data_IF_387471731679
#
_entry.id   IF_387471731679
#
_cell.length_a   1.000
_cell.length_b   1.000
_cell.length_c   1.000
_cell.angle_alpha   90.00
_cell.angle_beta   90.00
_cell.angle_gamma   90.00
#
_symmetry.space_group_name_H-M   'P 1'
#
loop_
_entity.id
_entity.type
_entity.pdbx_description
1 polymer ?
#
# COMPACT_ATOMS: atom_id res chain seq x y z
N UNK A 1 -0.36 9.84 -12.68
CA UNK A 1 0.53 10.72 -11.53
C UNK A 1 0.10 9.74 -10.46
N UNK A 2 -0.96 9.10 -9.90
CA UNK A 2 -1.38 8.42 -8.73
C UNK A 2 -0.49 6.79 -8.75
N UNK A 3 -0.28 6.98 -9.59
CA UNK A 3 0.73 5.29 -9.59
C UNK A 3 2.61 5.45 -9.66
N UNK A 4 2.69 6.94 -9.70
CA UNK A 4 4.03 7.20 -9.07
C UNK A 4 4.07 7.47 -7.76
N UNK A 5 3.06 7.82 -6.84
CA UNK A 5 3.48 7.90 -6.05
C UNK A 5 3.26 6.75 -5.07
N UNK A 6 2.42 5.61 -5.82
CA UNK A 6 2.16 4.24 -5.21
C UNK A 6 3.74 3.86 -5.16
N UNK A 7 4.83 3.69 -6.27
CA UNK A 7 5.44 3.12 -6.18
C UNK A 7 6.56 3.85 -4.99
N UNK A 8 6.69 4.99 -5.42
CA UNK A 8 7.38 6.09 -4.17
C UNK A 8 7.35 5.56 -2.71
N UNK A 9 5.97 5.91 -2.45
CA UNK A 9 5.66 4.50 -1.07
C UNK A 9 5.99 3.75 -0.62
N UNK A 10 6.19 2.43 -2.09
CA UNK A 10 6.51 1.05 -2.08
C UNK A 10 7.80 1.30 -1.59
N UNK A 11 8.62 1.46 -2.35
CA UNK A 11 10.08 2.18 -2.08
C UNK A 11 10.02 2.59 -1.01
N UNK A 12 9.25 3.43 -0.41
CA UNK A 12 9.46 3.71 1.45
C UNK A 12 9.78 2.49 2.33
N UNK A 13 8.53 1.79 2.10
CA UNK A 13 8.19 0.48 3.07
C UNK A 13 9.45 -0.45 2.57
N UNK A 14 9.95 -0.91 1.10
CA UNK A 14 10.71 -1.51 1.09
C UNK A 14 11.90 -1.31 1.15
N UNK A 15 12.84 -0.40 1.05
CA UNK A 15 14.54 0.46 2.04
C UNK A 15 14.32 -0.11 3.79
N UNK A 16 13.04 0.11 4.10
CA UNK A 16 13.00 -0.40 5.46
C UNK A 16 13.36 -1.76 5.93
N UNK A 17 14.59 -1.89 5.97
CA UNK A 17 15.11 -3.38 6.12
C UNK A 17 14.16 -4.29 7.16
N UNK A 18 13.78 -3.51 8.65
CA UNK A 18 12.87 -4.72 9.33
C UNK A 18 11.37 -4.62 8.94
N UNK A 19 11.03 -4.07 8.39
CA UNK A 19 9.53 -4.20 7.55
C UNK A 19 9.69 -4.95 6.19
N UNK A 20 10.93 -5.15 5.30
CA UNK A 20 11.18 -6.29 4.76
C UNK A 20 11.38 -7.53 5.02
N UNK A 21 12.26 -7.55 6.29
CA UNK A 21 12.40 -8.58 6.90
C UNK A 21 11.12 -9.41 7.13
N UNK A 22 10.57 -8.35 7.72
CA UNK A 22 9.19 -8.82 7.93
C UNK A 22 8.02 -9.66 6.90
N UNK A 23 8.19 -8.95 6.05
CA UNK A 23 7.35 -9.49 4.65
C UNK A 23 8.14 -10.30 4.08
N UNK A 24 9.05 -10.73 4.37
CA UNK A 24 9.91 -11.98 4.03
C UNK A 24 9.21 -12.93 4.23
N UNK A 25 9.05 -12.56 5.77
CA UNK A 25 8.95 -13.85 6.48
C UNK A 25 7.43 -14.28 6.66
N UNK A 26 6.54 -13.31 6.42
CA UNK A 26 5.14 -13.31 6.31
C UNK A 26 5.01 -14.39 4.96
N UNK A 27 5.75 -13.80 3.93
CA UNK A 27 5.49 -14.98 2.47
C UNK A 27 5.75 -16.31 2.96
N UNK A 28 7.06 -16.45 3.32
CA UNK A 28 7.70 -17.92 3.51
C UNK A 28 7.01 -18.54 4.53
N UNK A 29 6.09 -18.03 5.55
CA UNK A 29 5.71 -18.81 6.73
C UNK A 29 3.96 -19.41 5.84
N UNK A 30 3.93 -20.45 6.10
CA UNK A 30 3.04 -21.43 5.00
C UNK A 30 1.91 -21.44 5.93
N UNK A 31 1.42 -20.87 7.25
CA UNK A 31 0.36 -20.82 8.25
C UNK A 31 -0.46 -19.67 7.33
N UNK A 32 0.37 -18.50 6.56
CA UNK A 32 0.43 -16.85 6.26
C UNK A 32 0.05 -17.26 5.05
N UNK A 33 1.56 -17.15 3.70
CA UNK A 33 1.68 -17.17 2.46
C UNK A 33 1.33 -15.78 2.33
N UNK A 34 1.96 -15.79 0.61
CA UNK A 34 1.83 -14.36 -0.18
C UNK A 34 0.45 -13.69 -0.14
N UNK A 35 -0.60 -14.31 -0.21
CA UNK A 35 -1.96 -13.71 -0.46
C UNK A 35 -2.43 -13.08 0.98
N UNK A 36 -2.06 -13.78 2.04
CA UNK A 36 -2.55 -13.79 3.55
C UNK A 36 -1.99 -12.69 3.74
N UNK A 37 -0.55 -12.51 3.56
CA UNK A 37 0.45 -11.44 4.22
C UNK A 37 0.11 -10.47 3.33
N UNK A 38 -0.44 -9.97 1.88
CA UNK A 38 -0.76 -9.16 1.26
C UNK A 38 -2.33 -8.24 2.24
N UNK A 39 -3.18 -9.39 2.28
CA UNK A 39 -4.35 -9.08 2.29
C UNK A 39 -4.63 -8.66 4.00
N UNK A 40 -3.16 -9.06 4.87
CA UNK A 40 -3.49 -8.61 6.15
C UNK A 40 -2.32 -7.21 6.31
N UNK A 41 -1.72 -7.16 5.55
CA UNK A 41 -0.62 -5.79 5.15
C UNK A 41 -1.54 -4.92 4.58
N UNK A 42 -2.46 -4.58 3.92
CA UNK A 42 -3.43 -4.05 3.14
C UNK A 42 -4.54 -3.47 4.48
N UNK A 43 -4.95 -4.49 5.43
CA UNK A 43 -5.68 -4.31 6.70
C UNK A 43 -4.59 -3.07 7.91
N UNK A 44 -3.80 -3.63 7.24
CA UNK A 44 -2.59 -2.69 8.62
C UNK A 44 -2.51 -1.60 7.79
N UNK A 45 -2.21 -1.18 6.43
CA UNK A 45 -2.48 0.14 5.91
C UNK A 45 -3.83 0.90 5.98
N UNK A 46 -4.44 0.45 5.95
CA UNK A 46 -5.79 1.21 6.52
C UNK A 46 -5.69 1.77 8.09
N UNK A 47 -5.31 1.17 8.87
CA UNK A 47 -5.10 1.58 10.19
C UNK A 47 -3.90 2.09 10.55
N UNK A 48 -2.88 2.18 9.70
CA UNK A 48 -1.59 2.75 9.58
C UNK A 48 -2.17 4.46 8.87
N UNK A 49 -3.11 4.52 8.12
CA UNK A 49 -4.20 5.81 7.13
C UNK A 49 -4.09 7.14 8.52
N UNK A 50 -5.44 5.80 9.26
CA UNK A 50 -5.85 5.75 10.40
C UNK A 50 -5.17 6.79 11.76
N UNK A 51 -4.04 6.48 12.17
CA UNK A 51 -3.30 6.61 12.78
C UNK A 51 -2.34 8.16 12.36
N UNK A 52 -2.23 7.81 11.04
CA UNK A 52 -1.63 9.08 10.25
C UNK A 52 -2.15 10.39 10.55
N UNK A 53 -3.41 10.28 10.43
CA UNK A 53 -4.42 11.18 10.37
C UNK A 53 -4.62 11.92 11.91
N UNK A 54 -4.35 11.70 12.82
CA UNK A 54 -4.27 12.30 14.12
C UNK A 54 -2.79 12.95 14.15
N UNK A 55 -1.90 12.71 13.66
CA UNK A 55 -0.17 13.57 13.27
C UNK A 55 -0.76 14.63 11.80
N UNK A 56 -1.95 14.92 11.13
CA UNK A 56 -1.89 15.39 10.09
C UNK A 56 -1.74 17.01 10.31
N UNK A 57 -1.46 17.19 9.91
CA UNK A 57 -1.22 19.03 10.60
C UNK A 57 -1.68 20.07 9.46
N UNK A 58 -1.21 19.22 8.55
CA UNK A 58 -1.40 20.23 7.20
C UNK A 58 -1.92 19.76 5.96
N UNK A 59 -2.66 20.45 4.75
CA UNK A 59 -3.08 19.94 3.84
C UNK A 59 -2.78 19.12 3.28
N UNK A 60 -1.11 18.98 2.34
CA UNK A 60 0.16 17.70 1.97
C UNK A 60 -0.23 16.34 2.82
N UNK A 61 -0.86 16.29 4.40
CA UNK A 61 -0.60 15.59 5.07
C UNK A 61 -1.72 14.75 5.27
N UNK A 62 -2.66 15.99 5.13
CA UNK A 62 -4.08 15.00 4.99
C UNK A 62 -4.68 14.68 3.15
N UNK A 63 -3.60 15.22 2.12
CA UNK A 63 -4.08 14.63 1.12
C UNK A 63 -3.15 13.07 0.67
N UNK A 64 -2.17 13.35 1.59
CA UNK A 64 -1.05 11.92 1.54
C UNK A 64 -2.21 10.91 2.21
N UNK A 65 -2.79 11.22 3.31
CA UNK A 65 -3.96 10.17 4.38
C UNK A 65 -4.66 9.70 3.31
N UNK A 66 -5.38 10.84 2.65
CA UNK A 66 -6.67 10.31 1.90
C UNK A 66 -6.17 9.53 0.53
N UNK A 67 -4.94 10.34 0.20
CA UNK A 67 -4.36 8.95 -1.16
C UNK A 67 -3.83 7.56 -0.68
N UNK A 68 -3.25 7.12 0.75
CA UNK A 68 -2.90 5.78 1.22
C UNK A 68 -4.22 5.21 1.57
N UNK A 69 -5.56 5.81 1.83
CA UNK A 69 -6.89 5.16 2.43
C UNK A 69 -7.32 5.07 0.68
N UNK A 70 -7.36 5.32 -0.08
CA UNK A 70 -7.94 5.33 -1.42
C UNK A 70 -7.29 4.36 -2.33
N UNK A 71 -5.51 4.29 -2.07
CA UNK A 71 -4.79 3.52 -2.99
C UNK A 71 -4.19 1.92 -2.02
N UNK A 72 -4.97 1.73 -0.88
CA UNK A 72 -4.73 0.46 -0.03
C UNK A 72 -4.05 -0.74 -0.61
N UNK A 73 -5.25 -1.13 -1.69
CA UNK A 73 -4.92 -2.20 -2.70
C UNK A 73 -3.57 -1.97 -3.87
N UNK A 74 -3.97 -1.22 -4.24
CA UNK A 74 -2.89 -0.81 -5.40
C UNK A 74 -1.16 -0.54 -4.24
N UNK A 75 -1.23 -0.23 -2.93
CA UNK A 75 0.21 0.01 -2.57
C UNK A 75 0.25 -1.96 -1.96
N UNK A 76 -0.28 -2.61 -1.16
CA UNK A 76 -0.33 -4.17 -1.00
C UNK A 76 -0.06 -4.85 -2.18
N UNK A 77 -0.42 -4.57 -3.26
CA UNK A 77 -0.44 -5.54 -4.33
C UNK A 77 1.25 -5.08 -5.09
N UNK A 78 1.31 -3.95 -5.37
CA UNK A 78 2.43 -3.33 -5.89
C UNK A 78 3.69 -3.79 -4.25
N UNK A 79 3.58 -3.92 -3.64
CA UNK A 79 4.62 -4.23 -2.28
C UNK A 79 5.03 -5.78 -2.02
N UNK A 80 3.80 -6.13 -2.87
CA UNK A 80 4.07 -7.72 -2.82
C UNK A 80 4.01 -8.49 -4.25
N UNK A 81 4.12 -7.61 -5.27
CA UNK A 81 4.29 -8.32 -6.82
C UNK A 81 5.10 -9.54 -7.21
N UNK A 82 6.30 -8.61 -6.14
CA UNK A 82 7.77 -9.88 -6.69
C UNK A 82 7.03 -11.59 -5.69
N UNK A 83 5.77 -11.59 -4.87
CA UNK A 83 5.83 -12.95 -4.81
C UNK A 83 4.38 -13.28 -4.53
N UNK A 84 3.94 -12.95 -6.23
CA UNK A 84 2.54 -13.22 -6.31
C UNK A 84 3.07 -14.36 -7.34
N UNK A 85 3.23 -15.66 -6.84
CA UNK A 85 3.21 -16.98 -7.55
C UNK A 85 2.31 -17.13 -8.36
N UNK A 86 2.20 -17.02 -9.86
CA UNK A 86 1.53 -17.27 -11.03
C UNK A 86 1.03 -19.04 -10.92
N UNK A 87 -0.06 -18.98 -10.11
CA UNK A 87 -0.22 -20.42 -9.92
C UNK A 87 -1.36 -20.76 -10.95
N UNK A 88 -0.69 -20.40 -12.06
CA UNK A 88 -1.44 -21.36 -13.60
C UNK A 88 0.06 -21.45 -14.33
N UNK A 89 0.58 -22.18 -13.75
CA UNK A 89 1.18 -23.39 -14.88
C UNK A 89 2.08 -24.29 -14.43
N UNK A 90 1.18 -25.53 -14.09
CA UNK A 90 2.23 -26.74 -13.80
C UNK A 90 3.47 -26.87 -14.99
N UNK A 91 4.88 -27.19 -14.21
CA UNK A 91 5.24 -28.39 -15.09
C UNK A 91 6.76 -26.88 -15.63
N UNK A 92 7.80 -27.24 -14.91
CA UNK A 92 9.19 -27.54 -15.02
C UNK A 92 9.96 -26.85 -15.66
N UNK A 93 10.32 -25.90 -15.24
CA UNK A 93 12.11 -26.15 -14.83
C UNK A 93 12.32 -24.55 -14.00
N UNK A 94 13.40 -24.82 -12.97
CA UNK A 94 14.74 -24.35 -12.06
C UNK A 94 15.21 -23.30 -12.95
N UNK A 95 14.69 -21.84 -12.80
CA UNK A 95 15.30 -20.84 -13.20
C UNK A 95 15.62 -19.84 -11.88
N UNK A 96 17.39 -19.80 -11.30
CA UNK A 96 18.13 -19.18 -10.78
C UNK A 96 17.42 -17.60 -9.91
N UNK A 97 17.62 -17.12 -9.05
CA UNK A 97 17.07 -15.72 -8.32
C UNK A 97 18.10 -15.05 -9.30
N UNK A 98 17.57 -14.40 -10.26
CA UNK A 98 18.35 -13.06 -10.96
C UNK A 98 18.58 -12.29 -10.02
N UNK A 99 19.49 -12.03 -8.97
CA UNK A 99 19.64 -10.29 -8.49
C UNK A 99 19.81 -9.54 -9.51
N UNK A 100 18.75 -8.93 -9.36
CA UNK A 100 18.79 -7.23 -10.12
C UNK A 100 19.45 -6.15 -9.51
N UNK A 101 20.87 -6.07 -9.42
CA UNK A 101 21.18 -5.29 -8.72
C UNK A 101 20.65 -3.83 -9.07
N UNK A 102 20.25 -3.11 -8.07
CA UNK A 102 19.49 -1.78 -8.40
C UNK A 102 20.73 -0.52 -8.61
N UNK A 103 21.31 -0.46 -9.36
CA UNK A 103 22.76 0.56 -9.40
C UNK A 103 21.87 2.35 -9.45
N UNK A 104 22.08 3.01 -8.87
CA UNK A 104 21.29 4.26 -8.89
C UNK A 104 21.68 5.62 -9.81
N UNK A 105 21.22 5.75 -10.93
CA UNK A 105 21.73 5.66 -12.30
C UNK A 105 21.37 5.70 -13.21
N UNK A 106 20.35 4.44 -13.67
CA UNK A 106 19.53 4.21 -14.81
C UNK A 106 17.93 5.11 -14.96
N UNK A 107 17.49 5.30 -13.76
CA UNK A 107 15.99 5.95 -13.84
C UNK A 107 15.48 6.89 -14.61
N UNK A 108 16.86 8.20 -14.76
CA UNK A 108 16.83 9.22 -15.27
C UNK A 108 16.61 9.33 -16.79
N UNK A 109 17.29 8.32 -17.47
CA UNK A 109 17.44 7.85 -18.62
C UNK A 109 15.99 7.44 -19.15
N UNK A 110 15.41 6.77 -19.05
CA UNK A 110 13.98 5.62 -18.95
C UNK A 110 12.55 7.15 -19.09
N UNK A 111 13.15 8.19 -17.88
CA UNK A 111 11.87 8.99 -18.33
C UNK A 111 11.78 10.11 -19.49
N UNK A 112 13.03 10.15 -19.97
CA UNK A 112 13.36 10.90 -21.49
C UNK A 112 12.47 10.37 -22.52
N UNK A 113 12.20 8.63 -22.70
CA UNK A 113 12.15 8.36 -23.59
C UNK A 113 10.16 8.08 -23.78
N UNK A 114 9.71 8.28 -22.74
CA UNK A 114 8.34 8.22 -22.82
C UNK A 114 7.40 9.96 -22.87
N UNK A 115 8.36 10.84 -23.03
CA UNK A 115 7.99 12.38 -23.05
C UNK A 115 7.82 12.61 -24.78
N UNK A 116 8.62 11.61 -25.83
CA UNK A 116 8.66 11.99 -26.71
C UNK A 116 6.95 11.63 -27.52
N UNK A 117 6.40 10.69 -26.76
CA UNK A 117 5.15 10.19 -27.22
C UNK A 117 3.31 11.07 -26.91
N UNK A 118 3.89 12.18 -26.46
CA UNK A 118 2.56 12.68 -26.44
C UNK A 118 2.86 14.37 -26.92
N UNK A 119 3.31 14.74 -28.32
CA UNK A 119 3.05 15.75 -28.60
C UNK A 119 2.03 15.84 -30.16
N UNK A 120 0.01 15.38 -30.30
CA UNK A 120 -0.52 15.60 -31.07
C UNK A 120 -1.63 16.65 -30.30
N UNK A 121 -1.80 18.07 -30.69
CA UNK A 121 -3.04 18.33 -30.00
C UNK A 121 -4.31 18.66 -31.09
N UNK A 122 -5.07 17.65 -30.17
CA UNK A 122 -6.21 17.58 -31.36
C UNK A 122 -7.85 17.99 -30.04
N UNK A 123 -8.70 18.58 -30.50
CA UNK A 123 -9.90 19.06 -29.62
C UNK A 123 -10.28 18.99 -28.22
N UNK A 124 -10.90 20.05 -27.48
CA UNK A 124 -11.92 20.85 -27.23
C UNK A 124 -12.98 20.55 -26.23
N UNK A 125 -13.61 21.41 -25.53
CA UNK A 125 -14.86 22.36 -24.61
C UNK A 125 -15.03 20.86 -23.80
N UNK A 126 -15.68 21.54 -23.19
CA UNK A 126 -16.87 22.06 -22.08
C UNK A 126 -17.79 20.59 -21.48
N UNK A 127 -17.62 20.95 -20.22
CA UNK A 127 -19.03 21.09 -19.40
C UNK A 127 -18.65 21.40 -17.65
N UNK A 128 -19.44 22.62 -17.44
CA UNK A 128 -19.99 23.03 -16.26
C UNK A 128 -20.82 22.59 -15.30
N UNK A 129 -20.86 22.80 -13.63
CA UNK A 129 -20.67 21.79 -12.69
C UNK A 129 -21.87 21.67 -11.76
N UNK A 130 -22.35 20.36 -11.48
CA UNK A 130 -23.55 20.31 -10.19
C UNK A 130 -23.33 19.07 -9.50
N UNK A 131 -22.62 19.12 -8.71
CA UNK A 131 -23.28 18.51 -7.02
C UNK A 131 -22.09 18.27 -6.17
N UNK A 132 -21.59 19.08 -5.44
CA UNK A 132 -20.99 18.87 -3.80
C UNK A 132 -22.61 18.51 -3.57
N UNK A 133 -22.55 17.74 -2.87
CA UNK A 133 -23.05 17.05 -1.27
C UNK A 133 -23.51 15.73 -1.09
N UNK A 134 -22.45 14.74 -0.65
CA UNK A 134 -22.78 14.08 -0.07
C UNK A 134 -21.48 13.46 1.07
N UNK A 135 -21.09 13.95 2.10
CA UNK A 135 -20.28 13.21 3.08
C UNK A 135 -20.33 12.72 4.62
N UNK A 136 -20.98 11.22 4.15
CA UNK A 136 -21.94 10.67 5.34
C UNK A 136 -20.57 9.81 6.08
N UNK A 137 -20.57 10.53 7.58
CA UNK A 137 -20.20 10.51 8.45
C UNK A 137 -20.18 8.84 8.73
N UNK A 138 -19.05 8.29 8.99
CA UNK A 138 -19.24 7.18 9.95
C UNK A 138 -17.97 7.46 10.90
N UNK A 139 -18.55 7.64 12.83
CA UNK A 139 -18.07 7.16 13.65
C UNK A 139 -18.37 5.84 14.01
N UNK A 140 -17.06 5.28 15.05
CA UNK A 140 -17.02 4.80 15.74
C UNK A 140 -17.76 3.13 15.39
N UNK A 141 -17.50 1.85 15.25
CA UNK A 141 -17.49 0.77 16.08
C UNK A 141 -16.17 0.00 16.60
N UNK A 142 -16.43 0.02 17.68
CA UNK A 142 -14.88 -1.08 18.83
C UNK A 142 -15.25 -2.77 17.66
N UNK A 143 -14.00 -2.83 17.11
CA UNK A 143 -14.14 -4.46 16.68
C UNK A 143 -13.23 -5.02 17.21
N UNK A 144 -13.14 -5.90 18.19
CA UNK A 144 -12.31 -6.97 18.44
C UNK A 144 -12.01 -8.01 17.48
N UNK A 145 -10.70 -8.44 17.06
CA UNK A 145 -10.69 -8.82 16.15
C UNK A 145 -11.11 -10.61 16.85
N UNK A 146 -11.84 -11.02 16.50
CA UNK A 146 -12.71 -12.37 16.56
C UNK A 146 -12.06 -13.67 15.97
N UNK A 147 -11.40 -14.01 16.06
CA UNK A 147 -10.49 -15.20 15.62
C UNK A 147 -11.79 -16.82 15.81
N UNK A 148 -12.04 -16.69 14.33
CA UNK A 148 -12.97 -17.89 14.19
C UNK A 148 -11.91 -18.51 12.84
N UNK A 149 -11.92 -20.20 13.01
CA UNK A 149 -11.75 -20.66 12.04
C UNK A 149 -12.73 -21.36 11.73
N UNK A 150 -13.02 -20.98 10.12
CA UNK A 150 -13.97 -21.81 9.71
C UNK A 150 -14.10 -22.14 8.03
N UNK A 151 -13.72 -22.59 7.41
CA UNK A 151 -13.18 -23.73 6.72
C UNK A 151 -14.40 -24.04 5.69
N UNK A 152 -14.99 -22.66 5.09
CA UNK A 152 -15.70 -22.84 3.86
C UNK A 152 -15.97 -22.30 2.87
N UNK A 153 -15.41 -22.83 1.57
CA UNK A 153 -16.08 -22.09 0.10
C UNK A 153 -17.04 -21.45 -0.33
N UNK A 154 -17.27 -20.10 0.26
CA UNK A 154 -18.55 -19.64 -0.44
C UNK A 154 -18.00 -18.42 -1.65
N UNK A 155 -18.28 -18.88 -2.75
CA UNK A 155 -18.09 -17.62 -3.84
C UNK A 155 -19.27 -16.91 -4.09
N UNK A 156 -19.16 -15.50 -3.27
CA UNK A 156 -19.55 -14.32 -3.65
C UNK A 156 -18.68 -13.78 -3.86
N UNK A 157 -18.62 -13.26 -5.35
CA UNK A 157 -18.49 -12.64 -6.55
C UNK A 157 -19.17 -11.46 -6.31
N UNK A 158 -19.32 -10.94 -5.46
CA UNK A 158 -19.71 -9.50 -5.31
C UNK A 158 -18.65 -8.45 -5.64
N UNK A 159 -18.61 -8.24 -7.22
CA UNK A 159 -18.02 -7.64 -7.73
C UNK A 159 -18.66 -6.34 -8.04
N UNK A 160 -19.09 -5.32 -7.00
CA UNK A 160 -18.71 -3.69 -7.21
C UNK A 160 -17.46 -3.60 -7.45
N UNK A 161 -16.59 -3.57 -8.46
CA UNK A 161 -15.55 -3.15 -8.96
C UNK A 161 -16.28 -1.52 -8.65
N UNK A 162 -16.27 -0.83 -7.81
CA UNK A 162 -16.15 0.48 -7.13
C UNK A 162 -14.83 0.72 -7.99
N UNK A 163 -14.47 0.98 -9.52
CA UNK A 163 -13.54 2.23 -9.73
C UNK A 163 -14.34 3.55 -9.76
N UNK A 164 -13.60 3.71 -8.05
CA UNK A 164 -13.80 4.62 -7.97
C UNK A 164 -13.17 5.87 -9.06
N UNK A 165 -13.70 6.87 -9.45
CA UNK A 165 -13.21 7.64 -10.48
C UNK A 165 -12.21 8.53 -9.36
N UNK A 166 -10.80 8.60 -9.80
CA UNK A 166 -9.51 8.67 -9.53
C UNK A 166 -9.66 9.98 -8.95
N UNK A 167 -10.02 10.36 -7.34
CA UNK A 167 -10.39 11.55 -6.53
C UNK A 167 -9.03 12.28 -7.05
N UNK A 168 -9.37 13.25 -7.68
CA UNK A 168 -8.60 14.35 -8.09
C UNK A 168 -7.98 15.08 -6.92
N UNK A 169 -6.83 14.95 -6.62
CA UNK A 169 -5.90 15.63 -5.19
C UNK A 169 -5.46 16.64 -5.80
N UNK A 170 -6.36 17.98 -5.56
CA UNK A 170 -5.98 19.48 -5.77
C UNK A 170 -4.85 19.73 -5.30
N UNK A 171 -4.39 18.63 -5.04
CA UNK A 171 -2.69 18.78 -4.44
C UNK A 171 -1.74 17.89 -5.43
N UNK A 172 -0.50 18.38 -5.54
CA UNK A 172 0.50 17.65 -6.43
C UNK A 172 1.31 17.13 -5.01
N UNK A 173 1.09 16.14 -4.71
CA UNK A 173 1.77 14.98 -4.02
C UNK A 173 3.49 15.23 -4.39
N UNK A 174 3.43 15.00 -5.46
CA UNK A 174 5.28 14.59 -5.73
C UNK A 174 5.44 15.84 -5.65
N UNK A 175 5.51 16.78 -5.93
CA UNK A 175 5.95 18.13 -5.30
C UNK A 175 6.56 18.26 -4.25
N UNK A 176 6.21 17.65 -3.16
CA UNK A 176 6.19 17.46 -1.98
C UNK A 176 6.68 16.28 -0.79
N UNK A 177 7.11 15.35 -2.10
CA UNK A 177 7.28 13.97 -1.47
C UNK A 177 8.51 13.36 -0.82
N UNK A 178 9.35 14.59 -0.21
CA UNK A 178 10.51 14.40 0.52
C UNK A 178 10.11 14.75 2.01
N UNK A 179 9.06 15.88 2.03
CA UNK A 179 8.49 16.49 3.37
C UNK A 179 7.76 15.21 3.35
N UNK A 180 6.87 14.49 3.09
CA UNK A 180 5.66 13.58 2.91
C UNK A 180 6.41 12.26 3.16
N UNK A 181 7.57 11.70 3.01
CA UNK A 181 8.70 11.01 2.99
C UNK A 181 8.62 11.00 4.81
N UNK A 182 9.73 12.63 5.11
CA UNK A 182 9.93 12.35 6.26
C UNK A 182 8.82 12.39 7.25
N UNK A 183 7.53 12.72 7.26
CA UNK A 183 6.30 13.11 8.14
C UNK A 183 6.44 11.35 7.99
N UNK A 184 6.10 10.49 6.97
CA UNK A 184 5.90 9.04 7.31
C UNK A 184 6.56 8.63 8.56
N UNK A 185 8.04 8.82 8.23
CA UNK A 185 9.10 7.86 9.06
C UNK A 185 9.31 8.95 10.20
N UNK A 186 9.15 9.98 10.82
CA UNK A 186 8.55 10.09 11.69
C UNK A 186 7.63 9.89 12.56
N UNK A 187 6.11 9.82 11.98
CA UNK A 187 4.64 9.48 12.64
C UNK A 187 5.10 8.34 13.52
N UNK A 188 4.06 8.38 14.70
CA UNK A 188 3.61 7.09 15.61
C UNK A 188 3.14 6.05 14.91
N UNK A 189 2.35 6.73 14.06
CA UNK A 189 1.59 5.48 13.17
C UNK A 189 2.44 4.89 12.00
N UNK A 190 3.88 4.84 11.47
CA UNK A 190 5.11 3.91 11.10
C UNK A 190 5.43 3.37 12.10
N UNK A 191 5.63 4.02 13.34
CA UNK A 191 6.41 2.67 14.08
C UNK A 191 5.45 1.82 14.79
N UNK A 192 4.21 1.90 14.60
CA UNK A 192 2.93 1.06 15.02
C UNK A 192 3.15 0.39 13.90
N UNK A 193 2.76 0.63 12.80
CA UNK A 193 2.74 -0.08 11.39
C UNK A 193 3.55 -1.70 11.53
N UNK A 194 4.91 -1.34 11.80
CA UNK A 194 5.93 -2.12 12.30
C UNK A 194 5.82 -2.83 12.97
N UNK A 195 5.48 -2.49 14.54
CA UNK A 195 4.96 -3.35 15.71
C UNK A 195 3.58 -4.23 15.19
N UNK A 196 2.96 -3.71 14.58
CA UNK A 196 1.13 -4.25 14.56
C UNK A 196 1.52 -5.29 13.41
N UNK A 197 2.60 -5.30 12.61
CA UNK A 197 3.05 -6.06 11.63
C UNK A 197 3.75 -7.28 12.04
N UNK A 198 4.75 -6.90 12.61
CA UNK A 198 5.68 -7.83 13.74
C UNK A 198 4.65 -9.08 14.71
N UNK A 199 3.80 -8.11 15.01
CA UNK A 199 2.93 -9.12 16.10
C UNK A 199 1.94 -9.79 15.51
N UNK A 200 1.63 -9.50 14.24
CA UNK A 200 1.26 -10.58 12.91
C UNK A 200 1.44 -11.75 13.38
N UNK A 201 2.80 -11.65 12.60
CA UNK A 201 3.69 -12.97 12.58
C UNK A 201 4.52 -13.63 13.44
N UNK A 202 4.32 -12.87 14.18
CA UNK A 202 5.31 -13.54 15.78
C UNK A 202 4.46 -13.15 16.88
N UNK A 203 3.08 -13.67 17.01
CA UNK A 203 2.24 -13.56 18.25
C UNK A 203 2.62 -13.84 19.49
N UNK A 204 3.69 -14.74 19.40
CA UNK A 204 4.32 -15.51 20.88
C UNK A 204 5.49 -14.63 21.58
N UNK A 205 6.72 -13.32 20.63
CA UNK A 205 7.65 -12.77 20.72
C UNK A 205 7.20 -11.73 22.08
N UNK A 206 5.77 -11.46 22.18
CA UNK A 206 5.56 -10.27 23.06
C UNK A 206 5.19 -10.79 24.24
N UNK A 207 4.87 -12.65 24.78
CA UNK A 207 4.39 -13.03 25.85
C UNK A 207 5.95 -13.39 26.73
N UNK A 208 7.52 -13.48 26.30
CA UNK A 208 8.56 -13.56 27.22
C UNK A 208 9.26 -11.77 27.82
N UNK A 209 8.31 -10.91 26.61
CA UNK A 209 9.43 -9.75 27.30
C UNK A 209 8.53 -8.98 29.05
N UNK A 210 7.46 -9.83 29.04
CA UNK A 210 6.94 -9.40 30.07
C UNK A 210 6.96 -10.24 31.44
N UNK A 211 8.39 -11.38 31.52
CA UNK A 211 8.60 -11.98 32.72
C UNK A 211 10.17 -11.94 33.51
N UNK A 212 10.47 -9.95 32.96
CA UNK A 212 11.76 -9.82 33.42
C UNK A 212 11.86 -8.54 34.04
#
# INVERSE_FOLDING_TARGET
>A
MHHLFVQELVILLNEDEALRSLILEAVSKQEIGPGRARNNFRKLLKHFASDLEVDAVNNHHQALVRFINTNLSNIAQELFSEFSSDDQKAGGKMSEPSIQHYAAGESQKQAEEYLQISQDPGFVEQATPAHLNNLTYYNDASDQIELSESDEESDHDDGVDEEAEPVKLDIDLTEHFDELRQFILDSAAYRTLRRRFDEFIRPWDLKLKTYF
#
